data_IF_870098603693
#
_entry.id   IF_870098603693
#
_cell.length_a   1.000
_cell.length_b   1.000
_cell.length_c   1.000
_cell.angle_alpha   90.00
_cell.angle_beta   90.00
_cell.angle_gamma   90.00
#
_symmetry.space_group_name_H-M   'P 1'
#
loop_
_entity.id
_entity.type
_entity.pdbx_description
1 polymer ?
#
# COMPACT_ATOMS: atom_id res chain seq x y z
N UNK A 1 7.94 47.74 71.85
CA UNK A 1 6.90 46.62 72.13
C UNK A 1 6.88 46.50 70.58
N UNK A 2 7.08 45.19 69.62
CA UNK A 2 7.20 44.63 69.36
C UNK A 2 6.53 44.25 67.72
N UNK A 3 7.17 43.99 67.06
CA UNK A 3 6.79 43.70 65.34
C UNK A 3 5.86 42.34 65.75
N UNK A 4 5.01 42.77 64.16
CA UNK A 4 4.59 41.82 64.44
C UNK A 4 3.65 41.67 62.63
N UNK A 5 4.35 40.74 61.73
CA UNK A 5 3.80 40.02 60.44
C UNK A 5 2.81 40.53 59.72
N UNK A 6 3.31 40.96 58.61
CA UNK A 6 2.27 40.35 57.66
C UNK A 6 1.24 39.68 57.36
N UNK A 7 0.29 39.94 56.83
CA UNK A 7 -0.50 38.45 55.62
C UNK A 7 -1.10 39.80 54.52
N UNK A 8 -0.94 39.08 53.13
CA UNK A 8 -0.76 39.24 51.77
C UNK A 8 -2.28 38.82 51.83
N UNK A 9 -3.18 39.59 51.16
CA UNK A 9 -4.33 39.17 50.18
C UNK A 9 -3.93 39.84 48.85
N UNK A 10 -4.04 38.18 48.39
CA UNK A 10 -3.73 38.00 46.76
C UNK A 10 -5.14 38.55 46.59
N UNK A 11 -5.21 39.47 45.29
CA UNK A 11 -6.87 39.70 44.82
C UNK A 11 -6.44 39.59 43.32
N UNK A 12 -7.64 38.50 42.66
CA UNK A 12 -7.29 37.88 41.23
C UNK A 12 -7.88 38.21 40.50
N UNK A 13 -6.59 38.31 39.59
CA UNK A 13 -7.02 38.72 37.92
C UNK A 13 -8.05 37.85 37.30
N UNK A 14 -8.33 39.06 36.03
CA UNK A 14 -9.85 37.44 35.71
C UNK A 14 -8.95 36.96 34.10
N UNK A 15 -8.95 35.69 34.61
CA UNK A 15 -8.33 34.98 33.25
C UNK A 15 -9.20 34.98 31.89
N UNK A 16 -8.55 35.74 31.18
CA UNK A 16 -8.98 35.78 29.89
C UNK A 16 -9.32 34.51 29.24
N UNK A 17 -10.02 33.90 29.25
CA UNK A 17 -10.56 32.49 28.26
C UNK A 17 -9.76 32.69 26.83
N UNK A 18 -8.60 32.46 26.83
CA UNK A 18 -8.08 32.52 25.78
C UNK A 18 -8.60 30.67 25.30
N UNK A 19 -9.82 30.75 24.51
CA UNK A 19 -10.12 29.69 23.77
C UNK A 19 -8.47 29.17 23.06
N UNK A 20 -7.96 28.21 23.56
CA UNK A 20 -7.00 27.64 22.74
C UNK A 20 -8.36 26.82 21.88
N UNK A 21 -8.63 27.48 20.45
CA UNK A 21 -8.74 26.58 19.38
C UNK A 21 -7.43 24.92 19.50
N UNK A 22 -7.19 24.22 20.23
CA UNK A 22 -6.96 22.90 19.96
C UNK A 22 -7.46 22.71 18.78
N UNK A 23 -6.36 22.85 17.86
CA UNK A 23 -5.94 22.46 16.53
C UNK A 23 -6.19 20.68 16.82
N UNK A 24 -7.46 20.56 16.53
CA UNK A 24 -7.29 18.66 16.22
C UNK A 24 -6.76 18.65 15.07
N UNK A 25 -5.38 18.84 14.80
CA UNK A 25 -4.93 18.02 13.54
C UNK A 25 -5.58 16.26 13.90
N UNK A 26 -6.12 16.38 13.08
CA UNK A 26 -6.73 14.97 12.79
C UNK A 26 -5.43 14.35 12.51
N UNK A 27 -4.34 14.13 13.57
CA UNK A 27 -3.55 12.51 13.04
C UNK A 27 -4.03 11.30 13.71
N UNK A 28 -5.27 11.65 12.83
CA UNK A 28 -5.82 10.24 12.09
C UNK A 28 -5.24 9.69 11.23
N UNK A 29 -3.83 10.02 11.14
CA UNK A 29 -2.65 8.77 10.73
C UNK A 29 -2.37 7.91 11.90
N UNK A 30 -3.07 7.23 12.07
CA UNK A 30 -3.45 6.02 12.76
C UNK A 30 -3.04 4.93 10.92
N UNK A 31 -1.70 5.17 11.79
CA UNK A 31 -0.62 3.84 11.13
C UNK A 31 -1.48 2.71 10.47
N UNK A 32 -2.17 3.30 9.01
CA UNK A 32 -2.47 1.80 8.23
C UNK A 32 -1.26 1.19 7.36
N UNK A 33 -0.02 1.32 8.17
CA UNK A 33 0.83 0.76 8.12
C UNK A 33 -0.03 -1.02 7.46
N UNK A 34 0.14 -0.69 6.27
CA UNK A 34 0.09 -2.32 6.07
C UNK A 34 1.30 -3.10 6.01
N UNK A 35 0.84 -4.68 6.89
CA UNK A 35 1.84 -5.24 7.45
C UNK A 35 2.20 -5.58 5.52
N UNK A 36 3.61 -5.44 5.22
CA UNK A 36 3.91 -5.51 3.76
C UNK A 36 3.61 -7.48 3.17
N UNK A 37 4.08 -8.25 4.09
CA UNK A 37 3.36 -9.71 4.32
C UNK A 37 2.01 -10.30 3.85
N UNK A 38 1.22 -9.52 4.64
CA UNK A 38 -0.23 -9.68 4.62
C UNK A 38 -1.07 -8.98 3.70
N UNK A 39 -2.41 -9.63 3.14
CA UNK A 39 -2.89 -9.46 2.28
C UNK A 39 -3.77 -7.84 3.04
N UNK A 40 -3.43 -6.90 1.98
CA UNK A 40 -4.30 -5.62 2.71
C UNK A 40 -5.98 -5.46 1.91
N UNK A 41 -6.53 -5.39 3.06
CA UNK A 41 -7.92 -5.16 2.80
C UNK A 41 -8.75 -4.45 1.51
N UNK A 42 -9.36 -4.97 0.88
CA UNK A 42 -10.05 -3.97 -0.43
C UNK A 42 -10.22 -2.83 -0.21
N UNK A 43 -10.51 -2.00 1.01
CA UNK A 43 -11.00 -0.62 1.03
C UNK A 43 -9.70 -0.03 1.13
N UNK A 44 -8.68 -0.73 1.80
CA UNK A 44 -7.45 0.21 1.45
C UNK A 44 -6.77 0.12 0.26
N UNK A 45 -7.02 -0.83 -0.63
CA UNK A 45 -6.68 -0.96 -1.99
C UNK A 45 -7.19 -0.28 -2.81
N UNK A 46 -8.64 0.12 -2.08
CA UNK A 46 -9.89 1.14 -3.21
C UNK A 46 -9.57 2.67 -2.76
N UNK A 47 -9.16 2.70 -1.63
CA UNK A 47 -8.13 4.18 -1.25
C UNK A 47 -6.67 4.55 -2.13
N UNK A 48 -5.93 3.75 -2.50
CA UNK A 48 -4.86 4.27 -2.97
C UNK A 48 -5.33 5.03 -3.86
N UNK A 49 -4.57 6.28 -4.06
CA UNK A 49 -4.76 7.21 -5.20
C UNK A 49 -3.55 7.09 -6.34
N UNK A 50 -4.02 6.65 -7.63
CA UNK A 50 -3.66 6.16 -9.20
C UNK A 50 -1.82 5.23 -8.36
N UNK A 51 -2.21 3.90 -7.66
CA UNK A 51 -1.23 3.18 -7.55
C UNK A 51 -0.48 2.33 -8.46
N UNK A 52 0.52 1.97 -8.73
CA UNK A 52 1.23 1.36 -9.51
C UNK A 52 1.00 -0.40 -9.12
N UNK A 53 0.89 -0.84 -10.10
CA UNK A 53 1.08 -2.65 -10.07
C UNK A 53 1.80 -3.52 -10.44
N UNK A 54 2.40 -4.18 -9.60
CA UNK A 54 3.59 -4.86 -9.86
C UNK A 54 2.70 -5.97 -9.70
N UNK A 55 2.64 -6.90 -11.28
CA UNK A 55 2.73 -8.41 -11.34
C UNK A 55 3.66 -9.35 -10.50
N UNK A 56 4.39 -10.12 -10.02
CA UNK A 56 5.98 -10.64 -9.39
C UNK A 56 5.67 -12.56 -9.93
N UNK A 57 4.56 -12.80 -10.61
CA UNK A 57 4.39 -14.34 -10.90
C UNK A 57 5.26 -14.35 -12.14
N UNK A 58 5.77 -15.24 -12.50
CA UNK A 58 6.53 -15.71 -13.63
C UNK A 58 5.66 -15.74 -15.19
N UNK A 59 6.35 -14.72 -15.74
CA UNK A 59 5.15 -14.38 -17.15
C UNK A 59 4.64 -15.80 -17.81
N UNK A 60 5.32 -16.78 -18.01
CA UNK A 60 4.28 -18.08 -17.93
C UNK A 60 3.42 -18.18 -17.25
N UNK A 61 2.89 -18.03 -16.44
CA UNK A 61 1.82 -17.99 -15.02
C UNK A 61 1.14 -17.36 -15.52
N UNK A 62 1.12 -15.77 -16.00
CA UNK A 62 0.70 -15.23 -16.43
C UNK A 62 -0.33 -15.09 -17.84
N UNK A 63 0.71 -15.43 -18.28
CA UNK A 63 0.03 -15.89 -19.92
C UNK A 63 -0.95 -17.58 -19.34
N UNK A 64 -0.44 -18.50 -18.76
CA UNK A 64 -1.37 -18.96 -18.19
C UNK A 64 -2.60 -19.20 -17.72
N UNK A 65 -2.82 -17.90 -17.40
CA UNK A 65 -4.12 -17.27 -16.64
C UNK A 65 -3.99 -17.27 -15.18
N UNK A 66 -3.19 -18.34 -14.33
CA UNK A 66 -2.95 -18.63 -12.90
C UNK A 66 -3.12 -17.48 -12.35
N UNK A 67 -4.17 -17.36 -11.28
CA UNK A 67 -5.14 -16.69 -10.42
C UNK A 67 -6.28 -16.49 -9.92
N UNK A 68 -7.24 -16.95 -11.36
CA UNK A 68 -8.48 -17.10 -11.35
C UNK A 68 -9.07 -15.78 -12.84
N UNK A 69 -10.02 -15.74 -13.07
CA UNK A 69 -10.83 -14.84 -13.87
C UNK A 69 -10.65 -13.11 -12.68
N UNK A 70 -10.08 -12.05 -12.85
CA UNK A 70 -9.00 -11.83 -14.54
C UNK A 70 -7.98 -12.06 -13.81
N UNK A 71 -7.50 -13.02 -15.24
CA UNK A 71 -5.75 -13.11 -14.86
C UNK A 71 -5.24 -12.11 -14.90
N UNK A 72 -5.09 -11.17 -15.32
CA UNK A 72 -3.83 -10.27 -15.72
C UNK A 72 -4.87 -8.82 -15.70
N UNK A 73 -4.43 -7.67 -14.62
CA UNK A 73 -4.86 -6.58 -14.73
C UNK A 73 -4.30 -5.74 -15.51
N UNK A 74 -5.32 -5.11 -16.15
CA UNK A 74 -4.34 -3.91 -16.69
C UNK A 74 -3.65 -2.34 -16.41
N UNK A 75 -2.47 -2.22 -17.04
CA UNK A 75 -1.72 -1.59 -16.01
C UNK A 75 -0.43 -2.33 -15.43
N UNK A 76 -0.77 -3.67 -15.10
CA UNK A 76 0.35 -3.76 -14.51
C UNK A 76 1.46 -4.29 -14.81
N UNK A 77 2.28 -3.93 -14.11
CA UNK A 77 3.28 -4.20 -14.79
C UNK A 77 4.55 -5.35 -14.23
N UNK A 78 4.84 -6.69 -15.13
CA UNK A 78 5.43 -7.89 -14.91
C UNK A 78 6.83 -7.86 -14.48
N UNK A 79 7.07 -8.24 -12.78
CA UNK A 79 8.24 -7.97 -12.84
C UNK A 79 8.43 -9.72 -11.51
N UNK A 80 8.86 -10.46 -12.03
CA UNK A 80 9.10 -11.86 -11.58
C UNK A 80 9.74 -11.92 -10.35
N UNK A 81 9.30 -12.36 -9.35
CA UNK A 81 9.86 -12.56 -7.72
C UNK A 81 11.14 -13.82 -8.33
N UNK A 82 10.82 -14.67 -8.91
CA UNK A 82 11.53 -16.32 -8.73
C UNK A 82 12.74 -15.12 -9.66
N UNK A 83 13.94 -15.77 -9.58
CA UNK A 83 15.11 -15.35 -9.81
C UNK A 83 15.43 -17.16 -11.30
N UNK A 84 15.91 -16.96 -12.59
CA UNK A 84 16.36 -17.55 -13.25
C UNK A 84 15.24 -18.93 -13.24
N UNK A 85 13.63 -18.98 -12.97
CA UNK A 85 12.96 -19.68 -13.11
C UNK A 85 13.05 -20.69 -11.80
N UNK A 86 13.67 -20.61 -10.80
CA UNK A 86 13.66 -21.40 -9.61
C UNK A 86 12.86 -20.61 -8.73
N UNK A 87 12.00 -21.58 -8.01
CA UNK A 87 10.95 -20.90 -6.96
C UNK A 87 11.65 -20.25 -5.43
N UNK A 88 11.23 -19.39 -5.09
CA UNK A 88 11.76 -18.63 -3.63
C UNK A 88 11.87 -19.65 -2.90
N UNK A 89 11.28 -20.82 -2.77
CA UNK A 89 11.50 -22.00 -1.74
C UNK A 89 13.30 -22.59 -2.01
N UNK A 90 13.07 -22.58 -3.16
CA UNK A 90 15.10 -23.10 -3.52
C UNK A 90 16.11 -22.03 -3.29
N UNK A 91 15.63 -21.00 -3.94
CA UNK A 91 16.38 -19.28 -3.85
C UNK A 91 15.47 -18.75 -3.49
N UNK A 92 15.70 -17.76 -2.39
CA UNK A 92 15.05 -16.68 -2.12
C UNK A 92 15.85 -15.73 -2.71
N UNK A 93 14.76 -14.62 -3.22
CA UNK A 93 15.35 -13.15 -3.86
C UNK A 93 15.83 -12.31 -3.24
N UNK A 94 17.14 -11.49 -3.25
CA UNK A 94 17.58 -10.33 -2.10
C UNK A 94 17.00 -9.60 -2.08
N UNK A 95 16.56 -8.46 -1.33
CA UNK A 95 16.51 -7.11 -1.83
C UNK A 95 16.65 -6.41 -3.05
N UNK A 96 18.25 -6.51 -3.00
CA UNK A 96 19.35 -5.89 -4.21
C UNK A 96 18.91 -6.35 -5.37
N UNK A 97 18.59 -8.06 -5.55
CA UNK A 97 18.12 -8.36 -6.92
C UNK A 97 17.34 -7.84 -7.21
N UNK A 98 15.89 -7.78 -6.85
CA UNK A 98 14.59 -7.44 -6.70
C UNK A 98 14.90 -6.05 -7.34
N UNK A 99 15.39 -5.38 -6.77
CA UNK A 99 15.16 -3.75 -7.22
C UNK A 99 16.39 -3.73 -8.46
N UNK A 100 17.15 -4.58 -8.22
CA UNK A 100 17.52 -4.49 -10.17
C UNK A 100 16.84 -4.59 -11.36
N UNK A 101 16.63 -5.79 -10.90
CA UNK A 101 15.02 -6.26 -11.99
C UNK A 101 14.05 -5.29 -12.26
N UNK A 102 13.70 -4.27 -11.32
CA UNK A 102 12.64 -3.89 -10.92
C UNK A 102 13.17 -2.34 -12.03
N UNK A 103 14.76 -1.86 -12.12
CA UNK A 103 15.06 -0.94 -12.79
C UNK A 103 14.97 -1.39 -14.01
N UNK A 104 15.50 -2.68 -14.25
CA UNK A 104 15.52 -3.34 -16.06
C UNK A 104 14.78 -2.74 -16.28
N UNK A 105 13.52 -3.39 -15.80
CA UNK A 105 11.74 -3.18 -16.44
C UNK A 105 11.03 -1.88 -16.33
N UNK A 106 11.11 -0.98 -14.96
CA UNK A 106 10.94 0.19 -14.83
C UNK A 106 12.00 1.43 -14.40
N UNK A 107 12.11 2.40 -15.13
CA UNK A 107 13.05 3.13 -15.31
C UNK A 107 13.62 3.97 -14.17
N UNK A 108 12.28 3.95 -13.40
CA UNK A 108 12.25 4.28 -11.74
C UNK A 108 10.51 4.19 -10.90
N UNK A 109 11.07 3.50 -10.36
CA UNK A 109 9.67 3.22 -9.61
C UNK A 109 8.84 4.66 -8.85
N UNK A 110 7.54 4.98 -8.54
CA UNK A 110 7.42 6.55 -8.16
C UNK A 110 7.18 5.99 -7.05
N UNK A 111 8.42 7.08 -5.83
CA UNK A 111 8.25 7.15 -4.32
C UNK A 111 7.14 8.27 -4.33
N UNK A 112 6.18 9.01 -5.05
CA UNK A 112 5.45 9.54 -4.37
C UNK A 112 3.91 8.62 -4.83
N UNK A 113 3.89 7.92 -4.81
CA UNK A 113 2.52 7.08 -5.37
C UNK A 113 2.73 5.31 -4.66
N UNK A 114 1.52 5.08 -4.34
CA UNK A 114 1.70 3.43 -3.47
C UNK A 114 2.03 2.75 -4.42
N UNK A 115 2.30 1.08 -3.90
CA UNK A 115 2.76 -0.02 -4.59
C UNK A 115 2.13 -0.60 -4.73
N UNK A 116 1.26 -1.38 -5.65
CA UNK A 116 0.38 -2.77 -5.51
C UNK A 116 1.16 -3.79 -5.51
N UNK A 117 1.50 -4.85 -4.89
CA UNK A 117 2.35 -6.38 -5.50
C UNK A 117 1.60 -7.21 -5.36
N UNK A 118 1.02 -8.16 -6.29
CA UNK A 118 0.22 -9.11 -6.81
C UNK A 118 0.83 -10.14 -7.43
N UNK A 119 0.76 -11.69 -6.65
CA UNK A 119 1.07 -12.47 -6.99
C UNK A 119 -0.71 -13.91 -7.45
N UNK A 120 -0.42 -14.95 -7.67
CA UNK A 120 -2.01 -15.80 -7.73
C UNK A 120 -2.79 -16.02 -6.85
N UNK A 121 -2.08 -15.62 -5.47
CA UNK A 121 -3.03 -16.14 -3.75
C UNK A 121 -2.04 -15.22 -2.78
N UNK A 122 -1.42 -14.22 -3.41
CA UNK A 122 -0.33 -12.82 -2.54
C UNK A 122 0.76 -13.66 -1.78
N UNK A 123 1.09 -14.82 -1.86
CA UNK A 123 2.50 -15.43 -0.49
C UNK A 123 4.00 -14.27 -1.20
N UNK A 124 3.92 -14.45 -2.62
CA UNK A 124 4.96 -13.52 -3.47
C UNK A 124 4.77 -12.66 -3.77
N UNK A 125 3.72 -11.85 -3.66
CA UNK A 125 3.66 -10.68 -3.90
C UNK A 125 4.05 -10.07 -2.33
N UNK A 126 3.57 -10.34 -1.09
CA UNK A 126 3.64 -10.15 0.19
C UNK A 126 5.12 -9.71 0.53
N UNK A 127 6.10 -10.89 -0.16
CA UNK A 127 7.66 -11.14 -0.20
C UNK A 127 8.19 -9.75 -0.95
N UNK A 128 7.81 -9.61 -2.22
CA UNK A 128 7.98 -8.34 -3.09
C UNK A 128 7.59 -6.74 -2.40
N UNK A 129 6.27 -6.92 -1.71
CA UNK A 129 6.14 -5.18 -0.73
C UNK A 129 7.19 -5.44 0.55
N UNK A 130 7.38 -6.69 1.18
CA UNK A 130 8.62 -6.29 2.44
C UNK A 130 9.77 -6.04 1.39
N UNK A 131 10.65 -6.56 0.20
CA UNK A 131 11.73 -5.75 0.24
C UNK A 131 10.92 -4.09 -0.46
N UNK A 132 10.37 -4.11 -1.12
CA UNK A 132 9.71 -2.54 -1.20
C UNK A 132 9.76 -1.57 -0.61
N UNK A 133 9.13 -1.79 0.73
CA UNK A 133 9.04 -1.51 1.85
C UNK A 133 10.25 -0.45 2.60
N UNK A 134 11.00 -2.09 2.82
CA UNK A 134 12.72 -1.71 2.94
C UNK A 134 13.49 -1.30 2.43
N UNK A 135 13.02 -0.86 1.29
CA UNK A 135 13.86 -0.03 -0.01
C UNK A 135 13.20 1.29 0.54
N UNK A 136 12.24 1.87 1.57
CA UNK A 136 11.73 3.37 1.51
C UNK A 136 10.32 3.75 0.45
N UNK A 137 9.55 2.61 0.10
CA UNK A 137 8.47 2.89 -1.34
C UNK A 137 7.53 2.17 -0.10
N UNK A 138 6.35 3.17 -0.49
CA UNK A 138 4.86 2.86 -0.02
C UNK A 138 4.38 1.63 -0.75
N UNK A 139 4.70 0.33 -0.31
CA UNK A 139 4.53 -1.07 -0.69
C UNK A 139 2.79 -2.04 0.00
N UNK A 140 1.34 -2.30 -1.00
CA UNK A 140 0.88 -3.11 -0.68
C UNK A 140 0.83 -4.92 -0.73
N UNK A 141 0.65 -5.65 0.13
CA UNK A 141 0.49 -6.73 -0.88
C UNK A 141 -1.48 -6.49 -1.32
N UNK A 142 -1.74 -6.72 -2.86
CA UNK A 142 -2.87 -6.96 -2.96
C UNK A 142 -3.10 -8.51 -3.16
N UNK A 143 -2.49 -9.47 -2.84
CA UNK A 143 -3.03 -10.63 -2.41
C UNK A 143 -3.29 -11.82 -4.28
N UNK A 144 -4.23 -12.18 -4.64
CA UNK A 144 -4.84 -12.48 -5.92
C UNK A 144 -5.31 -11.49 -6.82
N UNK A 145 -5.16 -11.20 -8.37
CA UNK A 145 -5.35 -10.82 -9.34
C UNK A 145 -7.20 -10.80 -8.75
N UNK A 146 -7.68 -11.15 -8.78
CA UNK A 146 -9.53 -11.64 -8.02
C UNK A 146 -9.72 -10.41 -6.96
N UNK A 147 -8.68 -10.17 -6.17
CA UNK A 147 -8.73 -9.29 -5.35
C UNK A 147 -8.35 -7.73 -5.61
N UNK A 148 -7.95 -7.74 -6.02
CA UNK A 148 -7.06 -6.27 -6.69
C UNK A 148 -8.57 -5.96 -7.56
N UNK A 149 -9.11 -6.70 -8.07
CA UNK A 149 -10.46 -6.22 -9.39
C UNK A 149 -11.36 -6.16 -8.62
N UNK A 150 -11.90 -6.50 -7.66
CA UNK A 150 -12.42 -6.42 -6.49
C UNK A 150 -12.75 -4.76 -5.85
N UNK A 151 -11.42 -5.29 -5.49
CA UNK A 151 -10.88 -3.56 -4.58
C UNK A 151 -11.24 -2.62 -5.71
N UNK A 152 -10.26 -2.61 -6.66
CA UNK A 152 -10.46 -2.10 -7.82
C UNK A 152 -11.29 -1.75 -8.91
N UNK A 153 -12.33 -1.59 -8.96
CA UNK A 153 -13.67 -1.60 -9.73
C UNK A 153 -13.33 0.00 -10.35
N UNK A 154 -13.00 -0.76 -11.74
CA UNK A 154 -12.02 0.67 -12.47
C UNK A 154 -12.38 1.78 -12.44
N UNK A 155 -11.58 3.23 -12.55
CA UNK A 155 -11.78 4.17 -12.87
C UNK A 155 -11.26 4.71 -13.98
N UNK A 156 -12.22 4.76 -14.83
CA UNK A 156 -11.65 5.03 -16.17
C UNK A 156 -10.70 5.87 -16.74
N UNK A 157 -10.31 5.34 -18.40
CA UNK A 157 -10.04 6.03 -19.25
C UNK A 157 -10.99 7.15 -19.48
N UNK A 158 -10.65 8.43 -19.98
CA UNK A 158 -11.32 9.45 -20.41
C UNK A 158 -13.09 9.34 -20.86
N UNK A 159 -13.28 8.32 -21.07
CA UNK A 159 -14.77 8.24 -21.83
C UNK A 159 -16.05 7.34 -21.02
N UNK A 160 -15.59 7.26 -19.74
CA UNK A 160 -16.36 7.46 -18.62
C UNK A 160 -17.24 5.85 -18.53
N UNK A 161 -17.04 5.05 -18.77
CA UNK A 161 -17.56 3.87 -19.03
C UNK A 161 -17.05 2.31 -18.96
N UNK A 162 -17.54 1.34 -18.03
CA UNK A 162 -16.73 0.33 -17.96
C UNK A 162 -17.66 -0.93 -18.03
N UNK A 163 -17.48 -1.78 -18.94
CA UNK A 163 -18.35 -3.08 -18.67
C UNK A 163 -18.47 -3.84 -18.17
N UNK A 164 -19.93 -3.97 -17.46
CA UNK A 164 -20.09 -4.66 -16.09
C UNK A 164 -19.36 -6.26 -16.39
N UNK A 165 -18.56 -6.42 -15.31
CA UNK A 165 -18.06 -8.19 -15.29
C UNK A 165 -19.22 -8.90 -14.99
N UNK A 166 -19.17 -9.46 -16.11
CA UNK A 166 -19.78 -10.99 -16.40
C UNK A 166 -19.36 -11.69 -16.16
N UNK A 167 -19.01 -12.88 -14.86
CA UNK A 167 -18.50 -13.80 -14.48
C UNK A 167 -18.93 -14.84 -15.82
N UNK A 168 -17.93 -16.07 -15.89
CA UNK A 168 -18.28 -17.02 -16.44
C UNK A 168 -19.13 -18.11 -16.19
N UNK A 169 -20.78 -18.38 -17.04
CA UNK A 169 -21.20 -19.15 -16.24
C UNK A 169 -20.77 -20.52 -15.90
N UNK A 170 -21.54 -21.52 -15.34
CA UNK A 170 -21.01 -22.82 -15.11
C UNK A 170 -21.00 -23.96 -15.82
#
# INVERSE_FOLDING_TARGET
MRIVRALATFAAQPRGTRRLLSVRFASDFVSRSARPGAVADAEVLADLKNPVILDVRDPAEVEAGKGGPPAKIEGAVNVPLNMDGVKQSERPTTQEEFLKKINEVVVALPKDRPIITHCGSGGRGGKAAEHLCDAGFEAYNGGGPAHIAAARVYEMTESGELPPYTPPMP
#
